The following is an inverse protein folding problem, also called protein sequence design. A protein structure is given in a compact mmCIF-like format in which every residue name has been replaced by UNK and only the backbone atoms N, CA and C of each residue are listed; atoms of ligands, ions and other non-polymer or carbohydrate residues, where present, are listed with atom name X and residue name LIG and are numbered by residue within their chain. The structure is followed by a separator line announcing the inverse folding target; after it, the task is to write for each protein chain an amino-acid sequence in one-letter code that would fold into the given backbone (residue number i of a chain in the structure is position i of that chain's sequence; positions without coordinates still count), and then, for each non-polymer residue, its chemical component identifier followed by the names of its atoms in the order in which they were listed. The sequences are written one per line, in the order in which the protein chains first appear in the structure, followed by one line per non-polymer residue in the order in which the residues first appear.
data_IF_559861107620
#
_entry.id   IF_559861107620
#
_cell.length_a   1.000
_cell.length_b   1.000
_cell.length_c   1.000
_cell.angle_alpha   90.00
_cell.angle_beta   90.00
_cell.angle_gamma   90.00
#
_symmetry.space_group_name_H-M   'P 1'
#
loop_
_entity.id
_entity.type
_entity.pdbx_description
1 polymer ?
#
# COMPACT_ATOMS: atom_id res chain seq x y z
N UNK A 1 20.35 -2.32 -11.36
CA UNK A 1 19.91 -2.73 -9.81
C UNK A 1 21.12 -1.37 -8.75
N UNK A 2 21.92 -0.56 -9.43
CA UNK A 2 22.84 0.46 -8.33
C UNK A 2 22.32 1.35 -7.95
N UNK A 3 20.85 1.96 -8.61
CA UNK A 3 20.32 3.31 -8.16
C UNK A 3 18.91 2.68 -7.27
N UNK A 4 18.97 1.65 -6.96
CA UNK A 4 17.41 1.37 -6.49
C UNK A 4 17.51 1.35 -4.59
N UNK A 5 16.86 2.11 -3.95
CA UNK A 5 16.62 2.33 -2.59
C UNK A 5 16.00 1.04 -1.88
N UNK A 6 16.37 -0.18 -1.16
CA UNK A 6 15.57 -1.26 -0.49
C UNK A 6 15.28 -0.66 0.53
N UNK A 7 13.76 -1.74 1.05
CA UNK A 7 13.25 -1.73 2.33
C UNK A 7 13.77 -2.12 3.22
N UNK A 8 14.76 -3.16 2.98
CA UNK A 8 15.43 -4.13 4.08
C UNK A 8 16.88 -3.12 4.72
N UNK A 9 17.21 -2.37 3.86
CA UNK A 9 17.77 -1.43 4.56
C UNK A 9 17.53 -0.56 5.89
N UNK A 10 16.06 -0.80 6.08
CA UNK A 10 15.13 -0.01 7.26
C UNK A 10 15.55 -1.86 8.45
N UNK A 11 16.14 -1.40 9.57
CA UNK A 11 16.05 -2.70 10.15
C UNK A 11 14.69 -2.86 11.00
N UNK A 12 13.24 -3.45 10.26
CA UNK A 12 12.75 -3.28 10.98
C UNK A 12 11.98 -4.08 12.28
N UNK A 13 13.11 -4.95 13.18
CA UNK A 13 12.92 -5.23 14.21
C UNK A 13 13.48 -6.91 14.55
N UNK A 14 13.70 -7.09 15.76
CA UNK A 14 14.44 -8.63 16.01
C UNK A 14 13.14 -8.88 16.31
N UNK A 15 12.88 -10.00 16.37
CA UNK A 15 11.81 -11.49 16.43
C UNK A 15 10.57 -10.84 18.07
N UNK A 16 11.13 -10.65 19.00
CA UNK A 16 10.75 -10.55 19.95
C UNK A 16 9.89 -9.27 20.94
N UNK A 17 10.77 -8.29 20.24
CA UNK A 17 10.19 -6.48 20.18
C UNK A 17 9.56 -6.23 19.32
N UNK A 18 9.29 -7.16 18.04
CA UNK A 18 8.24 -7.22 17.16
C UNK A 18 7.16 -7.42 17.63
N UNK A 19 7.41 -9.01 17.95
CA UNK A 19 6.04 -9.03 18.64
C UNK A 19 4.99 -8.91 19.90
N UNK A 20 5.86 -7.99 20.63
CA UNK A 20 5.32 -7.41 21.58
C UNK A 20 4.50 -6.48 20.95
N UNK A 21 4.84 -5.20 20.12
CA UNK A 21 4.41 -4.20 19.36
C UNK A 21 3.24 -4.93 18.58
N UNK A 22 3.18 -5.61 17.98
CA UNK A 22 2.39 -6.25 17.57
C UNK A 22 1.17 -6.49 18.39
N UNK A 23 1.59 -7.26 18.89
CA UNK A 23 0.10 -7.19 20.30
C UNK A 23 -0.38 -5.96 20.98
N UNK A 24 0.55 -5.32 21.16
CA UNK A 24 0.09 -3.61 21.88
C UNK A 24 -0.58 -2.73 20.49
N UNK A 25 0.17 -2.74 19.67
CA UNK A 25 -0.95 -2.38 18.48
C UNK A 25 -1.98 -2.67 18.12
N UNK A 26 -2.04 -4.11 18.10
CA UNK A 26 -3.51 -5.10 17.72
C UNK A 26 -4.21 -4.25 19.15
N UNK A 27 -4.39 -4.69 20.26
CA UNK A 27 -5.17 -4.46 21.65
C UNK A 27 -5.35 -3.21 21.30
N UNK A 28 -4.17 -1.68 21.24
CA UNK A 28 -4.62 -0.56 21.40
C UNK A 28 -6.02 -0.14 19.72
N UNK A 29 -5.21 -0.67 18.80
CA UNK A 29 -6.19 -0.39 17.79
C UNK A 29 -8.08 -0.91 17.38
N UNK A 30 -7.96 -1.38 18.34
CA UNK A 30 -9.21 -2.67 18.37
C UNK A 30 -10.08 -1.81 19.76
N UNK A 31 -9.19 -1.36 20.94
CA UNK A 31 -10.18 -0.19 21.87
C UNK A 31 -10.71 0.82 20.86
N UNK A 32 -9.59 1.57 20.28
CA UNK A 32 -9.12 3.16 19.42
C UNK A 32 -10.68 2.72 18.60
N UNK A 33 -10.85 2.02 17.54
CA UNK A 33 -12.01 1.54 17.05
C UNK A 33 -13.14 1.69 17.47
N UNK A 34 -13.31 0.64 18.99
CA UNK A 34 -14.43 0.45 19.29
C UNK A 34 -15.18 2.62 20.02
N UNK A 35 -14.12 3.14 20.15
CA UNK A 35 -14.40 4.84 20.97
C UNK A 35 -14.90 5.41 19.47
N UNK A 36 -14.27 5.05 18.45
CA UNK A 36 -14.81 5.81 16.97
C UNK A 36 -16.06 5.33 16.63
N UNK A 37 -16.47 3.99 16.92
CA UNK A 37 -17.41 3.49 16.71
C UNK A 37 -18.84 4.57 17.43
N UNK A 38 -18.03 4.58 18.55
CA UNK A 38 -19.08 5.34 19.41
C UNK A 38 -19.61 6.62 19.36
N UNK A 39 -18.26 7.11 18.61
CA UNK A 39 -18.27 8.15 18.11
C UNK A 39 -19.73 8.80 16.90
N UNK A 40 -19.01 7.84 16.07
CA UNK A 40 -20.06 7.13 15.05
C UNK A 40 -21.53 7.46 14.98
N UNK A 41 -21.91 6.92 16.38
CA UNK A 41 -23.00 6.21 16.50
C UNK A 41 -24.18 7.59 17.15
N UNK A 42 -23.43 8.08 18.00
CA UNK A 42 -23.77 9.91 18.75
C UNK A 42 -24.05 10.60 17.88
N UNK A 43 -23.00 10.91 16.65
CA UNK A 43 -22.91 11.96 15.50
C UNK A 43 -24.52 11.32 14.38
N UNK A 44 -24.25 10.20 14.39
CA UNK A 44 -25.92 9.52 13.53
C UNK A 44 -26.99 9.71 14.44
N UNK A 45 -26.98 9.52 15.53
CA UNK A 45 -27.74 10.15 16.18
C UNK A 45 -28.54 10.93 16.23
N UNK A 46 -27.52 12.21 16.50
CA UNK A 46 -27.77 13.19 16.69
C UNK A 46 -28.47 13.95 15.02
N UNK A 47 -27.96 13.38 13.49
CA UNK A 47 -28.01 13.83 12.46
C UNK A 47 -29.69 13.30 12.53
N UNK A 48 -29.83 12.33 12.73
CA UNK A 48 -31.05 11.57 12.74
C UNK A 48 -32.41 12.81 13.06
N UNK A 49 -32.08 13.62 14.16
CA UNK A 49 -33.08 14.60 15.08
C UNK A 49 -33.06 15.50 13.16
N UNK A 50 -34.51 15.72 13.04
CA UNK A 50 -34.81 16.65 11.89
C UNK A 50 -34.88 18.50 12.52
N UNK A 51 -35.41 18.22 13.37
CA UNK A 51 -34.94 19.93 14.18
C UNK A 51 -33.65 20.62 14.50
N UNK A 52 -33.06 19.46 14.71
CA UNK A 52 -31.08 20.65 15.22
C UNK A 52 -31.14 21.38 14.21
N UNK A 53 -30.44 22.46 14.38
CA UNK A 53 -30.36 23.50 13.66
C UNK A 53 -28.58 23.36 12.74
N UNK A 54 -28.60 24.18 11.68
CA UNK A 54 -27.29 23.76 10.78
C UNK A 54 -25.99 23.75 11.63
N UNK A 55 -25.88 24.58 12.30
CA UNK A 55 -24.21 24.35 13.01
C UNK A 55 -24.25 22.94 14.15
N UNK A 56 -25.31 22.59 14.64
CA UNK A 56 -25.18 21.51 14.74
C UNK A 56 -25.21 20.01 14.19
N UNK A 57 -25.63 20.11 13.06
CA UNK A 57 -25.99 19.48 11.77
C UNK A 57 -24.25 19.02 11.07
N UNK A 58 -23.95 20.77 11.48
CA UNK A 58 -22.58 20.59 10.46
C UNK A 58 -21.45 19.76 11.50
N UNK A 59 -21.68 20.21 12.63
CA UNK A 59 -20.89 19.68 13.45
C UNK A 59 -21.06 17.99 13.92
N UNK A 60 -22.01 17.60 13.77
CA UNK A 60 -22.13 16.29 13.87
C UNK A 60 -21.51 15.42 12.59
N UNK A 61 -21.69 16.03 11.04
CA UNK A 61 -21.04 15.46 10.31
C UNK A 61 -19.87 15.32 10.19
N UNK A 62 -18.94 16.87 10.67
CA UNK A 62 -17.53 16.68 10.65
C UNK A 62 -17.34 15.72 11.86
N UNK A 63 -17.76 15.58 12.87
CA UNK A 63 -17.47 14.51 13.78
C UNK A 63 -17.60 12.96 13.44
N UNK A 64 -18.74 12.41 12.70
CA UNK A 64 -18.86 11.25 11.86
C UNK A 64 -17.75 11.41 10.76
N UNK A 65 -17.21 12.64 10.24
CA UNK A 65 -16.04 12.28 8.96
C UNK A 65 -14.93 12.13 9.74
N UNK A 66 -14.51 12.72 10.65
CA UNK A 66 -13.00 12.76 11.39
C UNK A 66 -13.32 11.31 12.36
N UNK A 67 -14.24 10.81 12.65
CA UNK A 67 -14.24 9.42 13.07
C UNK A 67 -13.74 8.35 12.18
N UNK A 68 -14.23 8.63 10.71
CA UNK A 68 -14.34 7.54 9.54
C UNK A 68 -12.87 7.58 9.15
N UNK A 69 -12.12 8.97 9.13
CA UNK A 69 -10.39 8.98 8.96
C UNK A 69 -10.03 8.22 9.88
N UNK A 70 -10.47 8.53 11.37
CA UNK A 70 -9.29 7.85 12.34
C UNK A 70 -9.55 6.40 12.08
N UNK A 71 -10.87 5.92 11.90
CA UNK A 71 -10.99 4.38 11.55
C UNK A 71 -10.45 3.59 9.96
N UNK A 72 -9.78 4.44 9.39
CA UNK A 72 -9.06 3.96 7.97
C UNK A 72 -7.98 4.24 8.40
N UNK A 73 -6.99 5.88 9.07
CA UNK A 73 -5.59 5.51 9.46
C UNK A 73 -5.23 4.13 10.73
N UNK A 74 -6.30 3.53 11.30
CA UNK A 74 -6.15 2.26 12.72
C UNK A 74 -5.91 1.13 11.20
N UNK A 75 -6.81 1.20 10.34
CA UNK A 75 -6.82 -0.19 9.33
C UNK A 75 -4.97 0.09 8.57
N UNK A 76 -4.87 1.30 8.09
CA UNK A 76 -3.48 1.17 7.23
C UNK A 76 -2.87 1.58 8.36
N UNK A 77 -2.58 1.87 9.06
CA UNK A 77 -1.76 1.06 10.59
C UNK A 77 -1.40 -0.36 10.58
N UNK A 78 -2.52 -0.72 11.32
CA UNK A 78 -2.61 -2.12 11.06
C UNK A 78 -1.84 -3.10 9.77
N UNK A 79 -2.18 -2.26 8.93
CA UNK A 79 -1.59 -3.15 7.70
C UNK A 79 -0.16 -3.06 7.60
N UNK A 80 0.44 -1.96 8.07
CA UNK A 80 1.78 -1.89 8.14
C UNK A 80 2.58 -2.38 9.55
N UNK A 81 1.59 -2.69 10.30
CA UNK A 81 2.51 -2.95 11.41
C UNK A 81 3.11 -4.80 11.37
N UNK A 82 2.91 -5.31 10.25
CA UNK A 82 3.09 -6.56 10.23
C UNK A 82 2.06 -7.72 11.42
N UNK A 83 0.78 -7.25 11.94
CA UNK A 83 0.40 -8.15 12.73
C UNK A 83 -0.50 -9.09 12.23
N UNK A 84 -0.63 -9.58 10.73
CA UNK A 84 -1.37 -9.85 10.06
C UNK A 84 -0.10 -11.64 9.94
N UNK A 85 -0.88 -12.56 10.20
CA UNK A 85 0.05 -13.92 9.76
C UNK A 85 0.15 -14.12 8.14
N UNK A 86 0.84 -14.04 7.76
CA UNK A 86 1.29 -14.56 6.48
C UNK A 86 1.65 -16.20 6.21
N UNK A 87 0.73 -16.63 5.35
CA UNK A 87 0.85 -18.31 5.09
C UNK A 87 1.17 -18.43 3.40
N UNK A 88 2.63 -18.24 3.67
CA UNK A 88 3.53 -18.76 2.65
C UNK A 88 3.04 -19.71 1.35
N UNK A 89 2.09 -19.80 0.45
CA UNK A 89 1.99 -20.60 -0.76
C UNK A 89 2.12 -20.42 -2.12
N UNK A 90 1.39 -21.66 -2.67
CA UNK A 90 1.88 -21.56 -4.04
C UNK A 90 0.65 -20.07 -4.59
N UNK A 91 1.59 -19.27 -5.32
CA UNK A 91 0.37 -18.22 -6.39
C UNK A 91 0.72 -18.19 -7.50
N UNK A 92 -0.55 -18.69 -8.42
CA UNK A 92 -0.62 -18.62 -9.89
C UNK A 92 -1.34 -17.51 -10.50
N UNK A 93 -0.36 -16.68 -11.46
CA UNK A 93 -0.71 -15.62 -11.77
C UNK A 93 -2.30 -15.55 -12.34
N UNK A 94 -2.31 -17.14 -12.98
CA UNK A 94 -3.76 -16.98 -13.71
C UNK A 94 -5.02 -17.00 -12.87
N UNK A 95 -5.03 -17.21 -11.42
CA UNK A 95 -6.00 -17.78 -10.83
C UNK A 95 -6.24 -16.01 -9.82
N UNK A 96 -4.93 -14.88 -9.44
CA UNK A 96 -5.35 -13.81 -8.98
C UNK A 96 -5.37 -12.90 -9.67
N UNK A 97 -4.74 -12.67 -11.37
CA UNK A 97 -4.76 -11.84 -12.09
C UNK A 97 -5.67 -10.82 -12.25
N UNK A 98 -7.04 -11.92 -12.81
CA UNK A 98 -8.32 -11.15 -13.05
C UNK A 98 -8.84 -10.28 -11.81
N UNK A 99 -8.86 -10.75 -11.00
CA UNK A 99 -9.16 -9.34 -9.86
C UNK A 99 -8.18 -8.58 -9.24
N UNK A 100 -6.75 -8.79 -9.16
CA UNK A 100 -5.96 -7.91 -9.36
C UNK A 100 -5.61 -6.89 -10.50
N UNK A 101 -5.76 -7.18 -11.34
CA UNK A 101 -6.05 -5.92 -12.67
C UNK A 101 -7.71 -5.37 -12.55
N UNK A 102 -8.40 -5.54 -11.94
CA UNK A 102 -10.11 -5.29 -11.90
C UNK A 102 -9.75 -4.04 -10.67
N UNK A 103 -9.25 -4.62 -9.69
CA UNK A 103 -9.08 -3.54 -8.56
C UNK A 103 -7.81 -2.31 -8.92
N UNK A 104 -7.12 -2.83 -9.70
CA UNK A 104 -6.07 -1.53 -10.27
C UNK A 104 -6.51 -0.55 -10.87
N UNK A 105 -7.54 -1.47 -11.69
CA UNK A 105 -8.25 -0.46 -12.81
C UNK A 105 -9.17 -0.02 -12.06
N UNK A 106 -9.94 0.28 -10.64
CA UNK A 106 -10.80 0.86 -9.84
C UNK A 106 -9.57 2.12 -9.32
N UNK A 107 -8.45 1.63 -9.15
CA UNK A 107 -7.60 2.28 -8.10
C UNK A 107 -7.03 3.46 -8.85
N UNK A 108 -6.90 3.51 -9.89
CA UNK A 108 -5.88 4.33 -11.33
C UNK A 108 -7.42 5.05 -11.64
N UNK A 109 -8.59 4.39 -11.96
CA UNK A 109 -9.47 5.16 -12.59
C UNK A 109 -10.04 6.45 -11.38
N UNK A 110 -10.10 5.76 -9.95
CA UNK A 110 -10.50 7.04 -9.04
C UNK A 110 -9.29 8.23 -9.41
N UNK A 111 -8.09 7.78 -9.46
CA UNK A 111 -6.97 9.26 -9.61
C UNK A 111 -7.21 9.69 -10.90
N UNK A 112 -8.05 9.28 -12.33
CA UNK A 112 -8.53 9.63 -13.71
C UNK A 112 -6.80 9.44 -14.51
N UNK A 113 -5.85 8.13 -14.02
CA UNK A 113 -4.48 8.07 -14.31
C UNK A 113 -4.87 6.58 -15.54
N UNK A 114 -4.06 6.39 -16.70
CA UNK A 114 -4.12 5.64 -16.97
C UNK A 114 -3.63 4.45 -16.79
N UNK A 115 -4.23 2.87 -17.23
CA UNK A 115 -3.62 2.02 -16.46
C UNK A 115 -3.52 0.53 -17.30
N UNK A 116 -1.91 0.14 -17.56
CA UNK A 116 -1.37 -0.92 -18.41
C UNK A 116 -0.90 -1.96 -17.14
N UNK A 117 -1.47 -2.97 -18.27
CA UNK A 117 -0.83 -4.10 -17.26
C UNK A 117 -0.14 -5.32 -18.00
N UNK A 118 1.03 -5.62 -18.03
CA UNK A 118 1.53 -6.59 -19.05
C UNK A 118 2.28 -7.93 -18.42
N UNK A 119 2.00 -8.85 -18.58
CA UNK A 119 2.62 -10.28 -18.15
C UNK A 119 3.58 -10.76 -19.03
N UNK A 120 4.80 -11.21 -18.89
CA UNK A 120 5.59 -11.81 -19.79
C UNK A 120 5.44 -13.12 -19.88
N UNK A 121 5.84 -13.70 -21.40
CA UNK A 121 5.22 -15.29 -21.61
C UNK A 121 6.33 -15.87 -20.13
N UNK A 122 5.74 -17.27 -19.66
CA UNK A 122 6.69 -18.06 -18.57
C UNK A 122 6.64 -17.45 -17.83
N UNK A 123 6.10 -17.26 -17.01
CA UNK A 123 6.09 -16.52 -15.36
C UNK A 123 6.11 -17.50 -14.50
N UNK A 124 6.76 -18.31 -14.00
CA UNK A 124 6.77 -19.76 -13.20
C UNK A 124 5.51 -19.22 -11.64
N UNK A 125 4.89 -20.03 -11.14
CA UNK A 125 4.20 -19.73 -9.90
C UNK A 125 4.99 -19.13 -8.90
N UNK A 126 4.18 -18.05 -8.30
CA UNK A 126 4.68 -16.96 -7.09
C UNK A 126 4.69 -18.14 -6.09
N UNK A 127 5.81 -17.36 -4.53
CA UNK A 127 6.11 -17.90 -3.59
C UNK A 127 5.57 -16.98 -2.62
N UNK A 128 3.94 -16.65 -2.05
CA UNK A 128 3.56 -16.01 -1.34
C UNK A 128 2.22 -15.94 -0.75
N UNK A 129 1.72 -15.31 0.22
CA UNK A 129 0.27 -15.27 0.30
C UNK A 129 -0.88 -14.60 -0.65
N UNK A 130 -1.48 -14.86 -1.83
CA UNK A 130 -1.89 -14.55 -2.41
C UNK A 130 -2.86 -13.05 -1.98
N UNK A 131 -3.56 -13.17 -1.07
CA UNK A 131 -4.01 -11.72 -0.38
C UNK A 131 -2.85 -10.87 0.04
N UNK A 132 -2.17 -11.52 0.77
CA UNK A 132 -1.11 -10.19 1.30
C UNK A 132 -0.41 -9.77 0.24
N UNK A 133 -0.53 -10.82 -1.10
CA UNK A 133 0.87 -10.14 -2.23
C UNK A 133 -0.21 -8.66 -2.79
N UNK A 134 -1.53 -9.53 -3.17
CA UNK A 134 -2.26 -8.26 -3.78
C UNK A 134 -2.61 -7.21 -2.58
N UNK A 135 -2.49 -7.08 -1.48
CA UNK A 135 -2.55 -5.74 -0.55
C UNK A 135 -1.29 -5.47 -0.87
N UNK A 136 0.00 -5.63 -0.94
CA UNK A 136 1.48 -5.01 -1.23
C UNK A 136 1.10 -4.44 -2.44
N UNK A 137 0.48 -5.20 -3.04
CA UNK A 137 0.82 -4.78 -5.07
C UNK A 137 -0.65 -3.15 -4.68
N UNK A 138 -1.53 -3.67 -4.27
CA UNK A 138 -2.56 -2.17 -3.93
C UNK A 138 -2.11 -1.18 -3.34
N UNK A 139 -1.33 -1.17 -2.65
CA UNK A 139 -0.60 -0.12 -1.72
C UNK A 139 0.34 0.78 -2.53
N UNK A 140 1.11 -0.04 -3.24
CA UNK A 140 1.80 0.12 -4.63
C UNK A 140 1.49 1.22 -5.52
N UNK A 141 0.20 0.35 -6.11
CA UNK A 141 -0.55 0.89 -7.11
C UNK A 141 -1.41 2.19 -6.34
N UNK A 142 -1.99 2.34 -5.27
CA UNK A 142 -2.62 3.58 -4.92
C UNK A 142 -1.66 4.36 -5.00
N UNK A 143 -0.48 4.41 -4.48
CA UNK A 143 0.43 5.25 -4.38
C UNK A 143 1.24 6.01 -5.51
N UNK A 144 1.09 5.11 -6.55
CA UNK A 144 1.77 5.18 -8.65
C UNK A 144 0.57 6.17 -8.46
N UNK A 145 -0.71 5.58 -8.25
CA UNK A 145 -1.78 6.72 -9.18
C UNK A 145 -2.17 8.22 -8.76
N UNK A 146 -1.91 7.43 -7.31
CA UNK A 146 -1.73 9.51 -6.49
C UNK A 146 -0.51 9.89 -7.08
N UNK A 147 0.65 10.06 -7.31
CA UNK A 147 1.69 10.35 -7.49
C UNK A 147 1.52 10.99 -9.58
N UNK A 148 0.65 9.98 -9.64
CA UNK A 148 0.42 10.15 -11.35
C UNK A 148 -0.63 11.13 -11.31
N UNK A 149 -1.85 11.20 -10.67
CA UNK A 149 -2.98 12.16 -11.09
C UNK A 149 -2.50 13.28 -11.01
N UNK A 150 -1.48 14.00 -10.67
CA UNK A 150 -1.42 15.25 -10.59
C UNK A 150 -0.55 15.71 -11.89
N UNK A 151 -0.73 14.44 -12.98
CA UNK A 151 0.00 15.01 -14.62
C UNK A 151 -1.33 14.62 -15.39
N UNK A 152 -1.31 15.50 -16.70
CA UNK A 152 -2.26 15.73 -17.90
C UNK A 152 -2.04 14.14 -18.62
N UNK A 153 -1.55 13.41 -18.35
CA UNK A 153 -1.05 12.60 -19.27
C UNK A 153 -0.44 11.66 -18.35
N UNK A 154 -1.18 11.54 -16.99
CA UNK A 154 -0.71 10.53 -15.73
C UNK A 154 -0.93 9.13 -15.70
N UNK A 155 0.12 8.16 -15.76
CA UNK A 155 0.03 7.08 -16.02
C UNK A 155 0.73 5.64 -15.03
N UNK A 156 -0.30 4.50 -14.82
CA UNK A 156 0.58 3.64 -14.17
C UNK A 156 0.34 2.49 -14.86
N UNK A 157 1.16 1.43 -14.77
CA UNK A 157 2.16 0.42 -15.64
C UNK A 157 2.59 -0.63 -14.57
N UNK A 158 2.05 -1.89 -14.64
CA UNK A 158 2.37 -3.08 -14.07
C UNK A 158 3.08 -3.59 -14.93
N UNK A 159 4.15 -4.36 -14.69
CA UNK A 159 4.95 -5.50 -15.72
C UNK A 159 5.69 -6.57 -14.75
N UNK A 160 5.12 -7.95 -15.09
CA UNK A 160 5.68 -8.85 -14.66
C UNK A 160 6.77 -9.57 -15.85
N UNK A 161 8.26 -10.09 -15.10
CA UNK A 161 9.41 -10.27 -15.79
C UNK A 161 9.30 -11.82 -15.69
N UNK A 162 9.70 -12.78 -16.13
CA UNK A 162 10.00 -14.06 -15.72
C UNK A 162 11.57 -13.97 -14.88
N UNK A 163 11.90 -15.22 -14.51
CA UNK A 163 13.62 -14.92 -13.76
C UNK A 163 14.57 -14.55 -14.73
N UNK A 164 15.23 -13.84 -14.35
CA UNK A 164 16.82 -13.60 -15.26
C UNK A 164 16.35 -12.67 -16.89
N UNK A 165 15.00 -11.72 -16.95
CA UNK A 165 14.78 -11.51 -17.71
C UNK A 165 15.22 -10.25 -17.59
N UNK A 166 14.43 -9.45 -16.90
CA UNK A 166 14.59 -7.81 -16.21
C UNK A 166 15.75 -7.86 -15.31
N UNK A 167 16.51 -8.67 -14.24
CA UNK A 167 17.08 -8.94 -13.29
C UNK A 167 18.05 -10.24 -13.42
N UNK A 168 19.09 -10.09 -13.03
CA UNK A 168 19.81 -11.02 -12.68
C UNK A 168 19.51 -11.86 -11.49
N UNK A 169 19.22 -13.31 -11.85
CA UNK A 169 18.67 -14.49 -11.32
C UNK A 169 17.24 -15.00 -10.91
N UNK A 170 16.80 -16.14 -9.83
CA UNK A 170 15.99 -16.61 -9.87
C UNK A 170 14.26 -16.30 -9.68
N UNK A 171 14.46 -14.89 -9.31
CA UNK A 171 13.04 -13.74 -8.73
C UNK A 171 12.11 -13.83 -10.18
N UNK A 172 10.72 -13.78 -9.83
CA UNK A 172 10.17 -12.78 -11.13
C UNK A 172 10.31 -11.91 -10.47
N UNK A 173 10.37 -10.50 -11.24
CA UNK A 173 10.51 -9.46 -11.18
C UNK A 173 8.89 -8.72 -12.18
N UNK A 174 8.94 -7.93 -10.52
CA UNK A 174 7.51 -7.30 -10.71
C UNK A 174 8.21 -5.74 -10.62
N UNK A 175 7.42 -5.14 -11.46
CA UNK A 175 7.78 -3.39 -11.55
C UNK A 175 5.98 -2.64 -11.82
N UNK A 176 5.94 -1.68 -11.12
CA UNK A 176 5.38 -1.12 -10.74
C UNK A 176 6.01 0.84 -10.98
N UNK A 177 5.34 1.11 -12.13
CA UNK A 177 6.14 2.17 -12.96
C UNK A 177 4.77 3.16 -12.89
N UNK A 178 4.89 4.55 -12.24
CA UNK A 178 4.02 5.44 -12.76
C UNK A 178 5.05 7.06 -13.35
N UNK A 179 4.26 7.64 -13.66
CA UNK A 179 4.65 9.23 -13.84
C UNK A 179 4.83 9.92 -12.75
N UNK A 180 5.77 10.75 -12.31
CA UNK A 180 6.65 11.39 -11.10
C UNK A 180 6.96 12.32 -11.75
N UNK A 181 6.94 13.19 -10.37
CA UNK A 181 8.44 14.31 -10.44
C UNK A 181 9.37 13.84 -10.00
N UNK A 182 10.69 14.32 -10.35
CA UNK A 182 11.79 14.10 -9.84
C UNK A 182 11.70 14.03 -8.24
N UNK A 183 12.50 12.93 -7.63
CA UNK A 183 12.57 12.55 -6.61
C UNK A 183 14.40 12.55 -6.40
N UNK A 184 15.11 13.31 -5.59
CA UNK A 184 16.20 12.78 -4.86
C UNK A 184 16.54 11.23 -4.31
N UNK A 185 17.70 10.75 -4.14
CA UNK A 185 17.91 9.77 -3.05
C UNK A 185 17.28 9.69 -1.87
N UNK A 186 17.41 10.98 -1.01
CA UNK A 186 17.21 11.54 0.45
C UNK A 186 15.47 11.36 0.12
N UNK A 187 14.95 12.02 -1.03
CA UNK A 187 13.69 11.62 -0.59
C UNK A 187 12.86 9.80 -0.52
N UNK A 188 13.29 9.60 -1.80
CA UNK A 188 13.38 7.85 -2.10
C UNK A 188 13.31 7.20 -0.83
N UNK A 189 14.64 7.51 0.39
CA UNK A 189 14.92 6.88 1.74
C UNK A 189 13.73 7.27 2.76
N UNK A 190 13.14 8.33 2.64
CA UNK A 190 12.48 9.01 3.17
C UNK A 190 11.05 7.95 3.26
N UNK A 191 10.82 7.66 1.88
CA UNK A 191 9.95 7.36 1.09
C UNK A 191 8.70 6.08 2.30
N UNK A 192 10.04 5.40 2.69
CA UNK A 192 9.33 3.82 3.40
C UNK A 192 9.31 4.43 4.92
N UNK A 193 9.73 5.78 5.27
CA UNK A 193 9.45 5.98 7.07
C UNK A 193 7.81 6.08 7.35
N UNK A 194 7.55 5.83 8.41
CA UNK A 194 5.73 6.15 8.74
C UNK A 194 5.88 6.82 8.64
N UNK A 195 4.57 7.54 8.37
CA UNK A 195 3.32 9.10 8.92
C UNK A 195 4.50 10.14 8.13
N UNK A 196 6.01 9.95 7.10
CA UNK A 196 6.53 10.56 6.57
C UNK A 196 5.75 10.94 5.23
N UNK A 197 5.21 12.39 4.52
CA UNK A 197 4.24 12.53 3.23
C UNK A 197 4.76 13.69 2.94
N UNK A 198 5.30 13.43 1.47
CA UNK A 198 4.48 15.03 0.29
C UNK A 198 3.17 15.45 -0.13
N UNK A 199 2.44 14.58 0.78
CA UNK A 199 1.03 14.59 -0.28
C UNK A 199 0.09 15.23 0.47
N UNK A 200 0.09 16.26 1.25
CA UNK A 200 -0.71 17.21 2.44
C UNK A 200 -0.99 15.64 3.28
N UNK A 201 -1.95 16.66 4.22
CA UNK A 201 -3.00 15.75 5.39
C UNK A 201 -3.73 15.18 5.16
N UNK A 202 -4.38 14.50 4.32
CA UNK A 202 -5.24 13.44 3.65
C UNK A 202 -4.77 12.06 3.25
N UNK A 203 -3.13 12.37 3.31
CA UNK A 203 -2.70 11.05 3.07
C UNK A 203 -1.65 10.57 4.63
N UNK A 204 -2.05 9.58 4.88
CA UNK A 204 -1.09 9.15 6.32
C UNK A 204 0.12 8.92 6.04
N UNK A 205 0.80 8.71 4.36
CA UNK A 205 2.17 8.35 4.42
C UNK A 205 2.71 6.78 5.34
N UNK A 206 1.63 5.95 5.41
CA UNK A 206 1.72 4.45 5.37
C UNK A 206 2.02 3.50 4.66
N UNK A 207 1.40 4.40 3.25
CA UNK A 207 1.56 2.68 2.41
C UNK A 207 2.53 2.21 1.91
N UNK A 208 3.32 2.91 1.86
CA UNK A 208 4.87 2.34 1.07
C UNK A 208 5.42 1.79 2.63
N UNK A 209 5.52 1.93 3.94
CA UNK A 209 5.61 1.19 5.14
C UNK A 209 4.99 -0.25 4.78
N UNK A 210 3.81 0.09 4.56
CA UNK A 210 2.91 -1.32 4.81
C UNK A 210 3.33 -2.03 3.63
N UNK A 211 4.13 -1.49 2.36
CA UNK A 211 4.32 -2.49 1.30
C UNK A 211 5.22 -3.39 1.89
N UNK A 212 6.19 -2.19 2.33
CA UNK A 212 7.71 -2.81 3.00
C UNK A 212 7.44 -4.12 4.11
N UNK A 213 6.89 -3.85 4.83
CA UNK A 213 6.53 -4.99 5.70
C UNK A 213 5.75 -6.39 5.00
N UNK A 214 4.75 -6.05 4.32
CA UNK A 214 4.39 -7.26 4.07
C UNK A 214 5.65 -7.59 3.02
N UNK A 215 5.83 -7.01 1.84
CA UNK A 215 7.35 -7.63 1.47
C UNK A 215 8.28 -8.43 2.00
N UNK A 216 8.78 -7.80 3.36
CA UNK A 216 9.69 -8.60 4.35
C UNK A 216 8.79 -9.59 4.66
N UNK A 217 7.90 -9.83 5.13
CA UNK A 217 7.38 -10.89 5.86
C UNK A 217 7.05 -11.95 4.73
N UNK A 218 6.78 -11.58 3.34
CA UNK A 218 6.91 -12.79 2.43
C UNK A 218 8.45 -13.43 1.73
N UNK A 219 9.62 -12.83 2.85
CA UNK A 219 10.86 -12.78 2.23
C UNK A 219 11.53 -12.44 0.67
N UNK A 220 10.07 -11.37 0.04
CA UNK A 220 10.91 -10.28 -0.97
C UNK A 220 11.23 -9.41 -0.59
N UNK A 221 12.07 -8.87 -1.68
CA UNK A 221 12.45 -7.18 -1.54
C UNK A 221 12.12 -6.43 -2.60
N UNK A 222 11.71 -5.39 -1.83
CA UNK A 222 11.38 -3.81 -2.46
C UNK A 222 11.91 -3.08 -2.43
N UNK A 223 12.00 -2.42 -3.01
CA UNK A 223 12.95 -1.66 -4.26
C UNK A 223 12.40 0.17 -4.58
N UNK A 224 12.82 1.00 -4.61
CA UNK A 224 12.24 2.44 -5.31
C UNK A 224 13.16 2.61 -6.15
N UNK A 225 12.81 3.64 -7.27
CA UNK A 225 13.65 4.18 -7.73
C UNK A 225 13.24 5.43 -8.85
N UNK A 226 13.40 6.55 -8.88
CA UNK A 226 13.04 7.66 -9.83
C UNK A 226 14.49 8.21 -10.74
N UNK A 227 13.51 8.18 -12.21
CA UNK A 227 14.68 8.74 -13.09
C UNK A 227 13.33 9.22 -13.85
N UNK A 228 14.01 10.20 -15.21
CA UNK A 228 13.56 10.28 -16.11
C UNK A 228 12.05 10.67 -15.94
N UNK A 229 11.91 11.31 -15.04
CA UNK A 229 10.04 11.63 -14.99
C UNK A 229 9.25 10.33 -14.39
N UNK A 230 10.10 9.25 -14.14
CA UNK A 230 9.40 8.12 -13.97
C UNK A 230 9.73 7.18 -12.56
N UNK A 231 8.57 6.99 -11.64
CA UNK A 231 9.37 6.19 -10.13
C UNK A 231 8.86 4.87 -10.74
N UNK A 232 9.83 3.85 -10.07
CA UNK A 232 9.56 2.71 -10.25
C UNK A 232 9.52 1.82 -8.90
N UNK A 233 8.64 1.28 -8.26
CA UNK A 233 8.72 0.08 -7.59
C UNK A 233 8.90 -1.27 -8.21
N UNK A 234 9.94 -1.93 -7.43
CA UNK A 234 10.76 -3.10 -8.22
C UNK A 234 10.15 -4.23 -6.75
N UNK A 235 9.89 -5.16 -7.22
CA UNK A 235 9.45 -6.27 -6.29
C UNK A 235 9.90 -7.63 -6.81
N UNK A 236 11.18 -8.35 -6.38
CA UNK A 236 11.53 -9.56 -6.49
C UNK A 236 11.13 -10.28 -5.67
N UNK A 237 10.42 -11.29 -6.40
CA UNK A 237 9.44 -12.61 -5.80
C UNK A 237 9.97 -13.70 -6.62
N UNK A 238 10.05 -14.28 -5.42
CA UNK A 238 10.82 -16.01 -5.47
C UNK A 238 9.51 -17.03 -6.51
N UNK A 239 10.12 -17.73 -7.22
CA UNK A 239 9.54 -18.48 -7.72
C UNK A 239 9.16 -19.79 -7.00
N UNK A 240 7.44 -20.15 -6.73
CA UNK A 240 7.22 -21.31 -5.87
C UNK A 240 7.68 -22.87 -6.57
N UNK A 241 8.67 -23.45 -5.86
CA UNK A 241 9.61 -24.81 -6.57
C UNK A 241 8.74 -25.74 -6.63
#
# INVERSE_FOLDING_TARGET
MADFVFADDYNLGQNSTRRFYEQFLKGYIHKHNNLMGVIQGFSSLILYDDTINEEVRESAEQMQSSAKVATELNREIMGASGCGRVEVGVVRLSDVLPYWKSKCEEICGASGVNFTLTVREKIPALAGDSAKLGELIFHLVRNAAESAGGFSQGSVAIDFFPPGEASPGTTVDLFIRNTSAELGPDALQRAFVPFETSKGSEHFGIGLTAAAVLAGDMGMRLGLRCADGTMTAWLAIRSAG
#
